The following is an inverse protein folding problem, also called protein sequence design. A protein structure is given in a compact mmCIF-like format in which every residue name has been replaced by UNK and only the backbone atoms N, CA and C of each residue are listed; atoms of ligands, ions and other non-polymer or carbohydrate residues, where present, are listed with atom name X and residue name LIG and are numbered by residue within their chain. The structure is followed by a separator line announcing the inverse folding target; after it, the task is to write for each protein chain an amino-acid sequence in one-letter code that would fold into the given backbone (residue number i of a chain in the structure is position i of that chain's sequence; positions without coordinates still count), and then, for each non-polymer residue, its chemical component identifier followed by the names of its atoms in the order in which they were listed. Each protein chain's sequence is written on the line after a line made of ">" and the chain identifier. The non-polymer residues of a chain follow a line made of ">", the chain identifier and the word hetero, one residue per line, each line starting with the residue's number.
data_IF_186837121174
#
_entry.id   IF_186837121174
#
_cell.length_a   1.000
_cell.length_b   1.000
_cell.length_c   1.000
_cell.angle_alpha   90.00
_cell.angle_beta   90.00
_cell.angle_gamma   90.00
#
_symmetry.space_group_name_H-M   'P 1'
#
loop_
_entity.id
_entity.type
_entity.pdbx_description
1 polymer ?
#
# COMPACT_ATOMS: atom_id res chain seq x y z
N UNK A 1 42.15 6.96 -27.37
CA UNK A 1 41.06 7.66 -28.33
C UNK A 1 39.86 6.80 -28.56
N UNK A 2 40.57 5.57 -28.97
CA UNK A 2 39.11 4.57 -29.02
C UNK A 2 38.64 4.50 -28.29
N UNK A 3 39.02 4.38 -27.09
CA UNK A 3 38.35 3.53 -26.14
C UNK A 3 37.27 4.90 -25.86
N UNK A 4 37.19 6.15 -26.08
CA UNK A 4 36.12 6.99 -25.84
C UNK A 4 34.93 5.98 -26.82
N UNK A 5 35.02 5.69 -27.74
CA UNK A 5 33.91 5.71 -28.63
C UNK A 5 33.38 4.13 -27.61
N UNK A 6 33.47 3.67 -26.98
CA UNK A 6 33.47 2.28 -26.77
C UNK A 6 31.89 2.53 -25.72
N UNK A 7 32.75 4.04 -24.44
CA UNK A 7 30.96 4.16 -23.79
C UNK A 7 30.18 4.95 -24.34
N UNK A 8 30.37 5.44 -25.40
CA UNK A 8 28.78 5.72 -26.34
C UNK A 8 27.98 4.41 -26.39
N UNK A 9 28.77 3.43 -26.80
CA UNK A 9 28.37 2.00 -27.20
C UNK A 9 27.31 1.38 -26.15
N UNK A 10 28.10 1.26 -24.98
CA UNK A 10 27.91 0.86 -23.77
C UNK A 10 25.89 1.25 -23.25
N UNK A 11 26.33 2.65 -23.03
CA UNK A 11 25.53 3.52 -22.66
C UNK A 11 24.13 3.44 -23.46
N UNK A 12 24.77 3.13 -25.18
CA UNK A 12 23.05 3.04 -25.98
C UNK A 12 22.54 1.57 -25.53
N UNK A 13 23.26 0.52 -25.12
CA UNK A 13 23.04 -0.73 -24.98
C UNK A 13 21.87 -0.80 -23.28
N UNK A 14 22.47 0.29 -22.92
CA UNK A 14 21.94 -0.68 -21.18
C UNK A 14 20.64 0.51 -21.04
N UNK A 15 20.41 1.51 -22.07
CA UNK A 15 18.90 2.11 -22.60
C UNK A 15 18.21 1.08 -22.69
N UNK A 16 18.60 0.43 -23.56
CA UNK A 16 17.80 -0.73 -23.97
C UNK A 16 17.25 -1.59 -23.02
N UNK A 17 17.63 -1.60 -21.85
CA UNK A 17 17.63 -2.47 -20.94
C UNK A 17 16.37 -2.22 -20.22
N UNK A 18 16.32 -1.03 -19.47
CA UNK A 18 14.94 -1.22 -18.42
C UNK A 18 13.55 -0.99 -19.34
N UNK A 19 13.41 -1.13 -20.92
CA UNK A 19 12.02 -1.22 -21.25
C UNK A 19 11.59 -2.73 -20.83
N UNK A 20 12.33 -3.38 -20.83
CA UNK A 20 11.43 -4.67 -20.57
C UNK A 20 11.03 -4.53 -19.23
N UNK A 21 11.74 -4.19 -17.89
CA UNK A 21 10.89 -4.30 -16.71
C UNK A 21 9.77 -3.43 -16.56
N UNK A 22 9.42 -2.10 -17.41
CA UNK A 22 8.37 -1.31 -17.39
C UNK A 22 6.87 -2.05 -17.56
N UNK A 23 7.07 -2.93 -18.88
CA UNK A 23 6.08 -3.46 -19.09
C UNK A 23 5.73 -4.80 -17.90
N UNK A 24 6.74 -5.06 -17.06
CA UNK A 24 6.03 -6.08 -15.80
C UNK A 24 5.58 -5.65 -15.53
N UNK A 25 6.39 -4.29 -14.51
CA UNK A 25 5.73 -3.49 -13.77
C UNK A 25 4.01 -3.22 -13.91
N UNK A 26 3.60 -2.81 -15.12
CA UNK A 26 2.51 -2.81 -15.47
C UNK A 26 1.45 -3.62 -15.30
N UNK A 27 2.19 -5.14 -16.31
CA UNK A 27 1.09 -6.33 -15.81
C UNK A 27 1.30 -6.83 -14.44
N UNK A 28 2.14 -6.37 -13.06
CA UNK A 28 1.84 -6.67 -12.27
C UNK A 28 0.54 -6.24 -11.24
N UNK A 29 0.16 -4.93 -12.37
CA UNK A 29 -1.01 -4.39 -11.45
C UNK A 29 -2.52 -4.26 -12.24
N UNK A 30 -1.63 -5.03 -13.28
CA UNK A 30 -3.00 -4.74 -14.60
C UNK A 30 -4.38 -6.25 -14.12
N UNK A 31 -5.42 -6.07 -14.67
CA UNK A 31 -5.97 -7.43 -13.99
C UNK A 31 -5.67 -9.03 -15.44
N UNK A 32 -5.97 -9.83 -14.51
CA UNK A 32 -5.71 -11.20 -15.64
C UNK A 32 -5.73 -10.63 -16.94
N UNK A 33 -5.19 -11.38 -18.14
CA UNK A 33 -5.19 -11.20 -19.46
C UNK A 33 -6.40 -11.87 -19.88
N UNK A 34 -7.76 -11.40 -20.59
CA UNK A 34 -8.67 -11.86 -20.65
C UNK A 34 -9.90 -11.87 -19.86
N UNK A 35 -9.44 -10.81 -18.69
CA UNK A 35 -10.36 -10.46 -17.58
C UNK A 35 -11.26 -9.87 -18.68
N UNK A 36 -12.66 -9.99 -18.36
CA UNK A 36 -13.32 -8.64 -18.96
C UNK A 36 -13.80 -7.59 -17.31
N UNK A 37 -13.60 -6.27 -17.72
CA UNK A 37 -13.51 -5.26 -17.01
C UNK A 37 -15.25 -5.39 -16.06
N UNK A 38 -15.80 -5.84 -16.16
CA UNK A 38 -16.84 -6.83 -15.45
C UNK A 38 -16.90 -7.48 -14.63
N UNK A 39 -15.40 -8.13 -14.90
CA UNK A 39 -15.07 -9.30 -14.01
C UNK A 39 -14.70 -8.60 -12.64
N UNK A 40 -14.21 -7.34 -12.57
CA UNK A 40 -13.45 -6.60 -11.56
C UNK A 40 -14.27 -6.12 -10.27
N UNK A 41 -14.17 -6.35 -9.10
CA UNK A 41 -14.93 -6.20 -8.10
C UNK A 41 -15.05 -4.86 -8.04
N UNK A 42 -15.94 -3.90 -7.36
CA UNK A 42 -16.13 -2.62 -7.27
C UNK A 42 -15.34 -2.24 -6.15
N UNK A 43 -14.79 -1.24 -6.57
CA UNK A 43 -13.98 -0.38 -4.65
C UNK A 43 -15.16 -0.51 -3.82
N UNK A 44 -14.53 -0.74 -2.49
CA UNK A 44 -15.46 -0.65 -1.44
C UNK A 44 -15.17 0.16 0.14
N UNK A 45 -15.84 0.27 0.80
CA UNK A 45 -15.30 1.06 1.78
C UNK A 45 -15.44 0.22 2.84
N UNK A 46 -14.11 0.08 4.07
CA UNK A 46 -14.24 -1.03 4.84
C UNK A 46 -13.50 -0.30 6.64
N UNK A 47 -14.12 -0.78 7.47
CA UNK A 47 -13.79 0.32 8.93
C UNK A 47 -12.84 -0.97 9.72
N UNK A 48 -11.92 0.04 10.03
CA UNK A 48 -11.20 -0.96 10.74
C UNK A 48 -11.17 -0.32 12.31
N UNK A 49 -11.44 -0.46 13.24
CA UNK A 49 -11.84 0.13 14.63
C UNK A 49 -10.38 -0.19 15.57
N UNK A 50 -9.98 0.36 16.35
CA UNK A 50 -9.06 0.74 17.26
C UNK A 50 -9.50 0.40 18.46
N UNK A 51 -9.64 -1.08 19.26
CA UNK A 51 -10.59 -1.32 20.13
C UNK A 51 -9.82 -1.21 21.56
N UNK A 52 -8.48 -1.45 21.81
CA UNK A 52 -7.92 -1.72 22.83
C UNK A 52 -6.33 -1.40 22.45
N UNK A 53 -5.50 -1.45 23.59
CA UNK A 53 -4.26 -1.94 22.96
C UNK A 53 -3.17 -2.78 22.25
N UNK A 54 -3.97 -3.68 22.05
CA UNK A 54 -3.74 -4.89 21.89
C UNK A 54 -4.17 -5.26 20.16
N UNK A 55 -5.44 -4.84 19.97
CA UNK A 55 -5.77 -5.37 18.95
C UNK A 55 -6.46 -4.01 17.62
N UNK A 56 -6.38 -4.18 16.35
CA UNK A 56 -7.35 -3.35 15.70
C UNK A 56 -8.25 -4.33 15.23
N UNK A 57 -9.66 -4.15 15.08
CA UNK A 57 -11.18 -5.18 14.38
C UNK A 57 -11.61 -4.51 13.38
N UNK A 58 -11.64 -5.21 11.83
CA UNK A 58 -10.76 -6.39 11.85
C UNK A 58 -9.36 -6.27 12.05
N UNK A 59 -8.91 -7.58 12.35
CA UNK A 59 -6.85 -6.95 11.79
C UNK A 59 -6.87 -7.30 10.46
N UNK A 60 -7.28 -7.58 9.83
CA UNK A 60 -7.41 -8.11 8.08
C UNK A 60 -8.56 -8.03 7.54
N UNK A 61 -8.29 -7.48 6.65
CA UNK A 61 -9.17 -6.97 5.47
C UNK A 61 -8.58 -7.48 4.22
N UNK A 62 -9.43 -7.62 3.08
CA UNK A 62 -9.25 -7.57 1.49
C UNK A 62 -10.26 -7.44 0.69
N UNK A 63 -9.82 -6.26 -0.21
CA UNK A 63 -10.43 -5.27 -0.47
C UNK A 63 -10.02 -5.07 -2.16
N UNK A 64 -10.86 -4.58 -3.42
CA UNK A 64 -10.40 -4.41 -4.55
C UNK A 64 -9.38 -3.23 -4.58
N UNK A 65 -8.72 -3.04 -5.48
CA UNK A 65 -7.70 -1.66 -5.71
C UNK A 65 -9.10 -0.86 -5.60
N UNK A 66 -8.44 0.68 -5.04
CA UNK A 66 -9.42 1.61 -5.56
C UNK A 66 -10.11 1.70 -4.20
N UNK A 67 -10.70 1.01 -3.47
CA UNK A 67 -11.34 0.68 -1.88
C UNK A 67 -10.58 1.40 -1.21
N UNK A 68 -11.14 2.26 -0.14
CA UNK A 68 -10.71 3.29 1.28
C UNK A 68 -11.14 2.53 2.10
N UNK A 69 -9.89 2.79 3.24
CA UNK A 69 -9.95 2.17 4.52
C UNK A 69 -10.08 2.87 5.94
N UNK A 70 -10.92 2.48 6.43
CA UNK A 70 -11.09 3.82 7.42
C UNK A 70 -10.81 3.68 8.72
N UNK A 71 -10.03 3.82 9.42
CA UNK A 71 -9.54 3.58 11.03
C UNK A 71 -9.97 4.35 11.62
N UNK A 72 -10.89 4.29 12.51
CA UNK A 72 -11.54 4.15 13.31
C UNK A 72 -10.57 4.25 14.92
N UNK A 73 -10.54 5.05 15.98
CA UNK A 73 -10.64 4.83 17.32
C UNK A 73 -11.77 5.22 18.39
N UNK A 74 -12.08 3.80 18.90
CA UNK A 74 -13.10 3.42 19.18
C UNK A 74 -12.87 3.22 21.18
N UNK A 75 -11.73 3.28 21.09
CA UNK A 75 -11.44 3.38 22.29
C UNK A 75 -11.07 4.34 23.36
N UNK A 76 -10.62 4.60 24.75
CA UNK A 76 -10.80 5.84 25.55
C UNK A 76 -9.24 6.20 25.12
N UNK A 77 -8.32 5.57 24.79
CA UNK A 77 -6.77 5.67 24.38
C UNK A 77 -6.56 6.08 23.24
N UNK A 78 -5.64 7.33 22.80
CA UNK A 78 -4.91 7.70 21.68
C UNK A 78 -4.32 6.37 21.17
N UNK A 79 -4.52 6.27 19.55
CA UNK A 79 -3.64 5.38 18.96
C UNK A 79 -3.07 6.17 17.92
N UNK A 80 -2.48 5.26 16.82
CA UNK A 80 -2.34 5.63 15.64
C UNK A 80 -2.57 4.67 14.59
N UNK A 81 -2.67 4.54 13.63
CA UNK A 81 -2.87 4.07 11.56
C UNK A 81 -1.65 4.44 11.74
N UNK A 82 -0.52 3.70 11.55
CA UNK A 82 1.00 3.89 10.80
C UNK A 82 1.19 2.31 9.88
N UNK A 83 1.54 3.16 8.68
CA UNK A 83 1.96 2.35 7.36
C UNK A 83 3.23 1.40 8.02
N UNK A 84 3.43 0.40 7.26
CA UNK A 84 4.82 -0.31 7.26
C UNK A 84 5.38 -0.45 5.97
N UNK A 85 4.65 0.00 5.05
CA UNK A 85 5.27 0.31 4.00
C UNK A 85 5.47 2.02 3.38
N UNK A 86 5.92 2.02 2.24
CA UNK A 86 6.74 3.42 2.27
C UNK A 86 6.62 3.81 0.69
N UNK A 87 6.70 4.93 0.20
CA UNK A 87 6.82 5.32 -0.87
C UNK A 87 8.29 5.43 -1.41
N UNK A 88 7.82 5.53 -2.77
CA UNK A 88 9.70 5.28 -3.52
C UNK A 88 10.33 6.57 -3.22
N UNK A 89 9.99 7.16 -2.28
CA UNK A 89 10.79 8.28 -1.39
C UNK A 89 11.16 7.90 -0.64
N UNK A 90 10.56 6.96 0.02
CA UNK A 90 11.14 6.28 1.42
C UNK A 90 10.30 7.17 2.82
N UNK A 91 8.99 7.41 2.21
CA UNK A 91 8.37 8.14 3.21
C UNK A 91 7.21 7.24 3.72
N UNK A 92 6.67 7.23 4.92
CA UNK A 92 5.68 6.21 5.29
C UNK A 92 4.57 6.54 4.52
N UNK A 93 3.95 5.25 4.02
CA UNK A 93 2.74 5.87 3.14
C UNK A 93 1.73 6.35 3.59
N UNK A 94 1.32 5.88 5.42
CA UNK A 94 0.41 6.99 6.58
C UNK A 94 1.05 6.76 7.14
N UNK A 95 0.45 7.62 8.11
CA UNK A 95 0.79 7.86 9.39
C UNK A 95 -0.03 8.52 10.63
N UNK A 96 -1.10 8.53 10.67
CA UNK A 96 -1.71 8.87 11.66
C UNK A 96 -1.97 8.71 13.47
N UNK A 97 -2.35 9.86 14.10
CA UNK A 97 -2.80 9.39 15.52
C UNK A 97 -4.16 10.00 15.28
N UNK A 98 -5.07 9.04 15.84
CA UNK A 98 -6.19 8.98 16.25
C UNK A 98 -6.68 8.99 17.72
N UNK A 99 -7.10 10.07 17.96
CA UNK A 99 -7.35 10.68 19.53
C UNK A 99 -9.09 9.94 19.53
N UNK A 100 -9.49 9.26 21.11
CA UNK A 100 -10.72 9.04 21.07
C UNK A 100 -11.77 9.29 19.84
N UNK A 101 -12.28 8.79 19.33
CA UNK A 101 -13.82 9.30 18.32
C UNK A 101 -13.16 10.11 16.72
N UNK A 102 -12.05 9.65 16.91
CA UNK A 102 -10.84 10.57 15.04
C UNK A 102 -10.76 8.99 14.11
N UNK A 103 -10.97 9.28 12.96
CA UNK A 103 -11.09 8.47 11.93
C UNK A 103 -10.23 8.93 11.02
N UNK A 104 -9.65 8.18 10.74
CA UNK A 104 -8.74 8.30 8.70
C UNK A 104 -8.82 7.54 8.24
N UNK A 105 -8.91 7.79 7.04
CA UNK A 105 -9.71 7.17 5.74
C UNK A 105 -7.91 7.23 5.03
N UNK A 106 -7.67 5.94 4.25
CA UNK A 106 -6.66 6.32 3.53
C UNK A 106 -7.26 5.22 1.78
N UNK A 107 -7.02 5.95 0.42
CA UNK A 107 -7.71 4.83 -0.51
C UNK A 107 -6.58 4.03 -1.03
N UNK A 108 -6.44 3.03 -1.33
CA UNK A 108 -5.52 2.31 -1.68
C UNK A 108 -5.94 2.26 -3.48
N UNK A 109 -4.80 3.09 -4.21
CA UNK A 109 -5.01 2.96 -5.59
C UNK A 109 -4.02 1.43 -6.17
N UNK A 110 -2.97 0.99 -5.80
CA UNK A 110 -2.40 -0.07 -6.14
C UNK A 110 -2.46 -1.13 -5.22
N UNK A 111 -2.72 -2.57 -5.91
CA UNK A 111 -2.65 -3.61 -5.67
C UNK A 111 -1.35 -4.07 -4.91
N UNK A 112 -1.33 -5.03 -3.71
CA UNK A 112 -0.24 -5.46 -2.66
C UNK A 112 -1.27 -5.95 -1.78
N UNK A 113 0.17 -6.01 -0.79
CA UNK A 113 0.05 -6.17 0.81
C UNK A 113 0.11 -5.36 1.18
N UNK A 114 -0.25 -4.12 2.43
CA UNK A 114 -0.03 -3.10 3.68
C UNK A 114 -0.20 -3.81 4.86
N UNK A 115 1.37 -3.45 5.27
CA UNK A 115 1.22 -4.15 6.64
C UNK A 115 0.54 -2.39 7.62
N UNK A 116 0.04 -2.78 8.26
CA UNK A 116 -0.01 -1.50 9.44
C UNK A 116 -0.02 -1.89 11.14
N UNK A 117 0.38 -0.69 11.72
CA UNK A 117 0.30 -0.82 13.24
C UNK A 117 0.19 0.51 14.23
N UNK A 118 0.25 0.29 15.38
CA UNK A 118 -0.07 1.46 16.24
C UNK A 118 1.17 1.55 16.85
N UNK A 119 1.93 2.30 16.44
CA UNK A 119 3.16 3.00 17.03
C UNK A 119 3.86 3.39 18.85
N UNK A 120 2.80 3.87 19.02
CA UNK A 120 1.93 4.18 20.73
C UNK A 120 3.14 2.92 21.81
N UNK A 121 4.20 3.25 22.47
CA UNK A 121 4.88 2.20 23.51
C UNK A 121 3.95 1.42 24.15
N UNK A 122 4.05 0.25 24.28
CA UNK A 122 3.36 -0.60 24.73
C UNK A 122 1.95 -0.90 24.23
N UNK A 123 1.43 -0.33 23.13
CA UNK A 123 0.29 -1.07 22.13
C UNK A 123 1.20 -2.01 21.01
N UNK A 124 0.51 -3.07 21.29
CA UNK A 124 0.83 -4.10 20.26
C UNK A 124 0.15 -4.55 19.62
N UNK A 125 -0.49 -3.61 18.38
CA UNK A 125 -2.11 -3.45 17.62
C UNK A 125 -1.12 -3.38 15.94
N UNK A 126 -1.63 -4.34 15.61
CA UNK A 126 -1.41 -4.18 14.10
C UNK A 126 -2.14 -5.19 13.13
N UNK A 127 -1.69 -4.78 11.80
CA UNK A 127 -3.17 -5.58 10.52
C UNK A 127 -2.43 -5.58 9.04
N UNK A 128 -3.40 -6.34 8.90
CA UNK A 128 -3.03 -6.32 6.95
C UNK A 128 -4.37 -5.79 6.16
N UNK A 129 -3.88 -5.25 5.60
CA UNK A 129 -4.47 -4.87 4.57
C UNK A 129 -4.06 -5.83 3.14
N UNK A 130 -5.04 -6.18 2.25
CA UNK A 130 -4.37 -6.64 1.21
C UNK A 130 -5.30 -6.43 0.37
N UNK A 131 -4.91 -5.49 -0.53
CA UNK A 131 -5.40 -5.30 -2.36
C UNK A 131 -5.15 -5.75 -3.28
N UNK A 132 -6.68 -6.67 -3.44
CA UNK A 132 -6.65 -6.99 -4.66
C UNK A 132 -6.99 -6.53 -6.09
N UNK A 133 -6.24 -6.54 -7.62
CA UNK A 133 -6.10 -6.30 -8.59
C UNK A 133 -7.91 -6.21 -9.25
#
# INVERSE_FOLDING_TARGET
>A
AAGIVFFASFQTQQAGQPKLELPKQVFNNAPPIGADPADMLPPTTVVIKAVSKSAFTPSFVNVPVGSTVIWENVDKEIHTATSKNFTADGILLFHRQLNPGDKFEFKFDKSGTYYFDCVIAFHEMSGIARVSP
#
